data_IF_963578138673
#
_entry.id   IF_963578138673
#
_cell.length_a   1.000
_cell.length_b   1.000
_cell.length_c   1.000
_cell.angle_alpha   90.00
_cell.angle_beta   90.00
_cell.angle_gamma   90.00
#
_symmetry.space_group_name_H-M   'P 1'
#
loop_
_entity.id
_entity.type
_entity.pdbx_description
1 polymer ?
#
# COMPACT_ATOMS: atom_id res chain seq x y z
N UNK A 1 -27.10 -36.04 0.98
CA UNK A 1 -27.40 -35.30 2.47
C UNK A 1 -26.66 -34.00 3.06
N UNK A 2 -27.82 -32.88 3.49
CA UNK A 2 -27.43 -32.10 4.22
C UNK A 2 -26.76 -32.31 5.41
N UNK A 3 -25.67 -31.09 6.19
CA UNK A 3 -25.17 -30.79 7.63
C UNK A 3 -26.46 -30.59 8.48
N UNK A 4 -26.06 -31.55 9.46
CA UNK A 4 -27.00 -31.27 10.48
C UNK A 4 -26.68 -30.22 11.37
N UNK A 5 -27.62 -29.86 12.13
CA UNK A 5 -27.72 -28.47 13.02
C UNK A 5 -26.57 -28.67 13.43
N UNK A 6 -26.80 -29.54 14.40
CA UNK A 6 -25.60 -29.90 15.48
C UNK A 6 -24.12 -29.15 14.71
N UNK A 7 -23.63 -30.24 13.56
CA UNK A 7 -22.64 -30.14 12.95
C UNK A 7 -22.35 -28.44 12.28
N UNK A 8 -23.58 -27.84 11.84
CA UNK A 8 -23.12 -26.53 11.61
C UNK A 8 -22.65 -25.73 12.69
N UNK A 9 -23.47 -25.72 14.07
CA UNK A 9 -23.28 -24.81 15.69
C UNK A 9 -21.70 -25.66 15.36
N UNK A 10 -21.36 -26.95 15.69
CA UNK A 10 -19.69 -27.22 15.60
C UNK A 10 -18.92 -26.56 14.92
N UNK A 11 -18.62 -26.44 13.60
CA UNK A 11 -18.32 -26.46 12.55
C UNK A 11 -17.55 -24.56 13.06
N UNK A 12 -19.24 -23.69 13.67
CA UNK A 12 -18.38 -22.21 13.54
C UNK A 12 -17.79 -21.97 14.93
N UNK A 13 -17.84 -22.80 16.37
CA UNK A 13 -17.24 -22.85 17.48
C UNK A 13 -15.73 -23.47 17.19
N UNK A 14 -15.12 -24.65 16.17
CA UNK A 14 -14.32 -24.82 15.95
C UNK A 14 -13.30 -23.98 14.94
N UNK A 15 -14.18 -23.22 14.24
CA UNK A 15 -13.63 -22.27 13.55
C UNK A 15 -13.05 -21.10 14.42
N UNK A 16 -13.97 -20.72 15.32
CA UNK A 16 -13.52 -19.47 16.69
C UNK A 16 -12.30 -20.22 17.59
N UNK A 17 -12.03 -21.51 17.25
CA UNK A 17 -10.83 -22.42 17.58
C UNK A 17 -11.52 -22.61 19.15
N UNK A 18 -12.41 -22.84 19.60
CA UNK A 18 -12.78 -23.76 21.04
C UNK A 18 -12.60 -24.78 21.59
N UNK A 19 -11.99 -25.51 22.41
CA UNK A 19 -11.75 -26.60 22.48
C UNK A 19 -13.24 -27.79 22.51
N UNK A 20 -12.63 -28.98 21.77
CA UNK A 20 -13.47 -29.90 21.45
C UNK A 20 -14.11 -30.59 22.52
N UNK A 21 -13.76 -30.44 23.76
CA UNK A 21 -14.68 -30.74 25.22
C UNK A 21 -15.89 -29.71 25.57
N UNK A 22 -15.38 -28.48 25.05
CA UNK A 22 -16.55 -27.88 25.02
C UNK A 22 -17.77 -27.67 23.89
N UNK A 23 -17.23 -28.02 22.84
CA UNK A 23 -18.30 -28.26 21.83
C UNK A 23 -18.68 -28.88 22.07
N UNK A 24 -18.02 -30.37 22.35
CA UNK A 24 -19.33 -31.70 22.33
C UNK A 24 -20.47 -31.35 23.68
N UNK A 25 -20.47 -30.14 24.65
CA UNK A 25 -21.13 -30.54 25.18
C UNK A 25 -22.38 -28.60 25.32
N UNK A 26 -21.51 -27.96 24.12
CA UNK A 26 -22.15 -26.93 23.59
C UNK A 26 -23.70 -27.29 22.52
N UNK A 27 -22.97 -28.53 21.91
CA UNK A 27 -23.72 -29.49 20.77
C UNK A 27 -24.72 -30.50 21.16
N UNK A 28 -24.08 -30.88 22.60
CA UNK A 28 -24.86 -32.07 23.24
C UNK A 28 -24.62 -33.34 22.47
N UNK A 29 -23.41 -33.38 21.87
CA UNK A 29 -22.94 -34.38 21.68
C UNK A 29 -21.67 -35.14 22.19
N UNK A 30 -21.04 -36.79 22.03
CA UNK A 30 -19.97 -37.16 22.06
C UNK A 30 -19.11 -36.30 21.45
N UNK A 31 -17.93 -36.66 22.60
CA UNK A 31 -16.45 -36.07 21.62
C UNK A 31 -15.87 -37.01 20.45
N UNK A 32 -16.29 -38.42 20.89
CA UNK A 32 -15.99 -39.05 19.24
C UNK A 32 -16.96 -38.68 18.19
N UNK A 33 -17.97 -38.49 18.49
CA UNK A 33 -19.04 -38.11 17.11
C UNK A 33 -18.07 -36.65 16.46
N UNK A 34 -17.83 -35.91 17.57
CA UNK A 34 -16.72 -34.55 16.69
C UNK A 34 -15.72 -35.25 15.79
N UNK A 35 -15.38 -36.13 16.37
CA UNK A 35 -13.54 -36.90 15.86
C UNK A 35 -14.65 -37.02 14.46
N UNK A 36 -15.38 -38.06 14.54
CA UNK A 36 -15.61 -38.58 13.35
C UNK A 36 -16.08 -37.43 12.21
N UNK A 37 -16.82 -36.39 12.54
CA UNK A 37 -17.29 -35.48 11.70
C UNK A 37 -15.94 -35.12 11.09
N UNK A 38 -14.66 -34.72 11.89
CA UNK A 38 -13.98 -34.24 11.48
C UNK A 38 -12.71 -35.53 10.62
N UNK A 39 -13.67 -36.25 10.16
CA UNK A 39 -13.16 -37.45 9.13
C UNK A 39 -13.88 -37.34 7.63
N UNK A 40 -15.07 -36.62 8.02
CA UNK A 40 -15.84 -36.71 7.09
C UNK A 40 -15.47 -35.56 6.32
N UNK A 41 -15.49 -36.16 4.30
CA UNK A 41 -15.29 -34.76 3.40
C UNK A 41 -16.53 -33.66 3.43
N UNK A 42 -17.96 -33.79 3.48
CA UNK A 42 -18.72 -33.29 3.69
C UNK A 42 -18.61 -31.84 5.25
N UNK A 43 -18.09 -32.40 6.35
CA UNK A 43 -18.11 -31.76 7.19
C UNK A 43 -16.89 -30.49 7.10
N UNK A 44 -15.87 -31.47 6.51
CA UNK A 44 -14.43 -30.48 6.14
C UNK A 44 -14.71 -29.19 4.87
N UNK A 45 -15.58 -29.55 3.91
CA UNK A 45 -15.49 -28.72 2.96
C UNK A 45 -16.91 -27.66 3.27
N UNK A 46 -17.41 -27.90 4.33
CA UNK A 46 -18.48 -26.49 4.96
C UNK A 46 -17.47 -26.01 5.83
N UNK A 47 -17.01 -26.54 6.83
CA UNK A 47 -15.70 -25.68 7.33
C UNK A 47 -14.76 -24.96 6.45
N UNK A 48 -13.93 -25.31 5.64
CA UNK A 48 -13.83 -24.26 4.65
C UNK A 48 -14.58 -23.92 4.07
N UNK A 49 -15.13 -23.83 3.52
CA UNK A 49 -15.93 -22.57 2.93
C UNK A 49 -16.62 -21.79 3.65
N UNK A 50 -16.98 -21.75 4.88
CA UNK A 50 -17.26 -21.16 5.87
C UNK A 50 -15.58 -19.98 6.69
N UNK A 51 -14.87 -20.58 6.14
CA UNK A 51 -13.24 -20.43 6.66
C UNK A 51 -13.38 -19.08 5.26
N UNK A 52 -13.50 -19.30 4.31
CA UNK A 52 -13.28 -18.37 2.83
C UNK A 52 -14.08 -17.73 3.09
N UNK A 53 -15.51 -17.60 3.58
CA UNK A 53 -16.57 -17.16 3.27
C UNK A 53 -16.10 -15.23 4.35
N UNK A 54 -16.05 -15.95 5.24
CA UNK A 54 -15.17 -15.30 6.68
C UNK A 54 -14.17 -14.51 6.28
N UNK A 55 -12.98 -14.73 5.59
CA UNK A 55 -11.78 -14.10 4.83
C UNK A 55 -12.22 -13.22 3.80
N UNK A 56 -13.21 -13.44 3.02
CA UNK A 56 -13.65 -13.02 1.82
C UNK A 56 -14.71 -11.37 2.28
N UNK A 57 -15.29 -11.77 3.53
CA UNK A 57 -16.45 -10.84 4.38
C UNK A 57 -15.26 -9.62 4.98
N UNK A 58 -13.56 -10.31 5.80
CA UNK A 58 -13.04 -9.62 6.41
C UNK A 58 -12.40 -8.88 5.13
N UNK A 59 -11.49 -8.97 4.18
CA UNK A 59 -11.27 -8.40 3.17
C UNK A 59 -12.18 -7.21 2.66
N UNK A 60 -13.66 -7.54 1.93
CA UNK A 60 -14.85 -6.78 1.87
C UNK A 60 -14.62 -5.47 3.13
N UNK A 61 -15.07 -5.83 4.25
CA UNK A 61 -14.52 -4.93 5.16
C UNK A 61 -13.62 -4.16 5.28
N UNK A 62 -12.05 -4.70 5.29
CA UNK A 62 -11.23 -3.48 4.59
C UNK A 62 -11.43 -2.38 3.98
N UNK A 63 -11.60 -2.98 2.37
CA UNK A 63 -11.97 -2.08 1.29
C UNK A 63 -12.98 -1.66 1.68
N UNK A 64 -13.94 -1.41 1.77
CA UNK A 64 -15.06 -0.67 2.21
C UNK A 64 -15.24 0.42 3.21
N UNK A 65 -14.29 -0.04 4.29
CA UNK A 65 -13.60 1.09 4.99
C UNK A 65 -11.98 2.12 4.69
N UNK A 66 -11.70 2.05 3.61
CA UNK A 66 -10.29 2.59 3.13
C UNK A 66 -10.14 3.91 3.10
N UNK A 67 -11.53 4.72 2.65
CA UNK A 67 -11.46 6.15 2.89
C UNK A 67 -11.29 6.90 4.40
N UNK A 68 -12.36 5.96 5.23
CA UNK A 68 -11.72 6.78 6.57
C UNK A 68 -10.38 5.82 7.42
N UNK A 69 -9.76 4.92 7.14
CA UNK A 69 -8.29 4.75 7.08
C UNK A 69 -7.39 6.30 6.53
N UNK A 70 -7.20 6.18 5.23
CA UNK A 70 -6.32 7.58 4.28
C UNK A 70 -7.01 8.63 5.45
N UNK A 71 -8.23 9.25 6.20
CA UNK A 71 -8.14 10.01 6.95
C UNK A 71 -7.76 10.38 7.74
N UNK A 72 -8.30 9.45 8.83
CA UNK A 72 -7.42 8.67 9.78
C UNK A 72 -5.76 9.03 9.72
N UNK A 73 -4.80 8.30 8.79
CA UNK A 73 -3.58 8.68 8.54
C UNK A 73 -3.48 10.09 8.13
N UNK A 74 -3.72 10.87 7.51
CA UNK A 74 -4.17 12.18 7.07
C UNK A 74 -4.28 12.98 8.26
N UNK A 75 -4.88 12.37 9.25
CA UNK A 75 -5.02 13.31 10.23
C UNK A 75 -4.12 13.13 11.59
N UNK A 76 -3.29 11.72 11.55
CA UNK A 76 -2.04 11.89 12.33
C UNK A 76 -0.62 12.53 11.68
N UNK A 77 -0.65 12.34 10.36
CA UNK A 77 0.43 13.27 9.44
C UNK A 77 0.24 14.44 9.26
N UNK A 78 -0.92 15.39 10.01
CA UNK A 78 -0.83 16.64 10.43
C UNK A 78 -0.76 16.71 11.62
N UNK A 79 -0.55 15.87 12.48
CA UNK A 79 -0.87 16.18 13.92
C UNK A 79 0.64 16.20 14.48
N UNK A 80 1.04 17.06 15.50
CA UNK A 80 2.61 17.33 15.30
C UNK A 80 2.36 16.49 17.15
N UNK A 81 1.91 16.18 17.87
CA UNK A 81 1.95 15.75 18.87
C UNK A 81 1.74 14.16 19.34
N UNK A 82 2.64 13.79 19.72
CA UNK A 82 2.69 12.04 20.72
C UNK A 82 3.41 10.80 19.83
N UNK A 83 3.47 9.70 20.36
CA UNK A 83 3.90 8.83 20.08
C UNK A 83 2.95 8.01 19.14
N UNK A 84 2.87 8.34 17.51
CA UNK A 84 1.97 7.73 16.60
C UNK A 84 2.15 6.32 15.80
N UNK A 85 3.54 6.34 16.03
CA UNK A 85 4.50 5.14 15.23
C UNK A 85 3.19 3.74 15.08
N UNK A 86 2.81 3.27 16.27
CA UNK A 86 1.86 2.03 16.57
C UNK A 86 0.42 1.96 15.58
N UNK A 87 0.39 3.36 14.98
CA UNK A 87 -1.06 3.93 15.20
C UNK A 87 -0.77 3.99 13.31
N UNK A 88 0.25 4.14 12.54
CA UNK A 88 0.43 4.67 11.21
C UNK A 88 0.40 3.51 11.09
N UNK A 89 1.50 2.52 11.53
CA UNK A 89 1.86 0.88 11.25
C UNK A 89 0.90 0.25 11.09
N UNK A 90 -0.61 0.32 12.40
CA UNK A 90 -1.72 -0.32 11.92
C UNK A 90 -2.65 0.25 10.50
N UNK A 91 -2.87 1.25 10.35
CA UNK A 91 -3.55 2.48 9.41
C UNK A 91 -2.82 1.48 8.05
N UNK A 92 -1.58 2.05 8.22
CA UNK A 92 -0.99 1.49 6.66
C UNK A 92 -0.62 -0.12 6.74
N UNK A 93 -1.07 -0.98 7.33
CA UNK A 93 -1.14 -2.48 7.23
C UNK A 93 -2.94 -2.68 6.75
N UNK A 94 -3.66 -1.68 7.18
CA UNK A 94 -5.31 -2.03 6.85
C UNK A 94 -4.97 -1.66 5.58
N UNK A 95 -4.39 -0.35 4.95
CA UNK A 95 -4.08 -0.12 3.63
C UNK A 95 -3.89 -0.73 2.75
N UNK A 96 -2.18 -1.72 3.23
CA UNK A 96 -1.69 -2.26 2.02
C UNK A 96 -2.99 -3.86 1.61
N UNK A 97 -3.56 -4.16 3.13
CA UNK A 97 -4.12 -5.23 2.60
C UNK A 97 -5.61 -4.53 1.73
N UNK A 98 -6.22 -4.04 1.93
CA UNK A 98 -6.75 -3.03 0.81
C UNK A 98 -6.85 -2.53 -0.41
N UNK A 99 -5.64 -2.32 -0.45
CA UNK A 99 -5.19 -1.69 -1.67
C UNK A 99 -3.95 -2.46 -2.81
N UNK A 100 -3.40 -3.45 -1.81
CA UNK A 100 -2.70 -4.50 -2.31
C UNK A 100 -1.28 -3.68 -1.58
N UNK A 101 -0.13 -4.80 -1.30
CA UNK A 101 1.11 -3.37 -1.24
C UNK A 101 1.95 -3.59 -2.35
N UNK A 102 2.18 -2.49 -2.45
CA UNK A 102 3.57 -2.38 -3.78
C UNK A 102 4.72 -3.00 -3.34
N UNK A 103 4.89 -4.22 -4.33
CA UNK A 103 6.32 -4.88 -4.04
C UNK A 103 7.05 -4.65 -4.96
N UNK A 104 8.38 -3.71 -4.34
CA UNK A 104 9.25 -3.20 -5.11
C UNK A 104 10.29 -4.04 -5.00
N UNK A 105 10.46 -5.73 -5.53
CA UNK A 105 11.36 -6.69 -5.08
C UNK A 105 11.94 -6.38 -6.46
N UNK A 106 13.26 -5.82 -7.02
CA UNK A 106 14.53 -6.40 -8.33
C UNK A 106 15.32 -6.99 -7.67
N UNK A 107 15.79 -8.06 -6.93
CA UNK A 107 16.42 -8.65 -6.68
C UNK A 107 17.88 -9.72 -8.50
N UNK A 108 18.40 -8.72 -8.51
CA UNK A 108 19.58 -8.99 -9.26
C UNK A 108 20.14 -10.54 -8.53
N UNK A 109 19.55 -11.80 -8.43
CA UNK A 109 20.73 -12.36 -7.91
C UNK A 109 21.75 -12.82 -9.26
N UNK A 110 22.78 -12.81 -9.41
CA UNK A 110 24.14 -13.11 -10.22
C UNK A 110 24.40 -14.44 -9.72
N UNK A 111 23.99 -15.55 -9.67
CA UNK A 111 24.49 -16.55 -9.27
C UNK A 111 23.66 -17.68 -9.79
N UNK A 112 24.70 -18.54 -11.07
CA UNK A 112 24.92 -19.84 -11.77
C UNK A 112 23.93 -19.88 -13.46
N UNK A 113 24.90 -19.15 -14.07
CA UNK A 113 24.55 -20.00 -15.16
C UNK A 113 25.34 -21.73 -15.46
N UNK A 114 24.19 -22.41 -15.51
CA UNK A 114 24.77 -23.89 -15.57
C UNK A 114 25.69 -23.68 -17.29
N UNK A 115 26.38 -24.37 -17.12
CA UNK A 115 27.11 -24.54 -18.28
C UNK A 115 26.89 -25.22 -19.75
N UNK A 116 25.87 -25.62 -20.16
CA UNK A 116 25.45 -26.58 -21.05
C UNK A 116 23.97 -26.35 -21.59
N UNK A 117 23.53 -24.95 -21.72
CA UNK A 117 22.61 -24.71 -22.76
C UNK A 117 23.07 -23.71 -23.75
N UNK A 118 23.24 -23.63 -24.90
CA UNK A 118 23.29 -22.80 -25.80
C UNK A 118 23.04 -21.63 -26.09
N UNK A 119 21.66 -21.47 -25.50
CA UNK A 119 20.66 -20.24 -25.30
C UNK A 119 21.66 -18.90 -24.52
N UNK A 120 21.89 -19.83 -23.24
CA UNK A 120 22.80 -19.28 -22.34
C UNK A 120 23.91 -18.92 -22.30
N UNK A 121 24.53 -19.13 -23.57
CA UNK A 121 25.79 -18.17 -24.15
C UNK A 121 25.48 -17.81 -24.85
N UNK A 122 25.23 -17.62 -25.69
CA UNK A 122 24.44 -16.46 -26.54
C UNK A 122 24.09 -15.10 -25.58
N UNK A 123 23.26 -15.76 -24.89
CA UNK A 123 22.95 -14.19 -24.08
C UNK A 123 24.11 -13.62 -23.02
N UNK A 124 24.64 -14.68 -22.60
CA UNK A 124 25.85 -14.37 -21.82
C UNK A 124 27.07 -13.16 -22.60
N UNK A 125 26.94 -13.89 -23.90
CA UNK A 125 27.99 -13.08 -24.47
C UNK A 125 27.42 -11.95 -25.53
N UNK A 126 26.15 -11.61 -25.60
CA UNK A 126 25.65 -10.32 -25.60
C UNK A 126 25.75 -9.24 -24.35
N UNK A 127 25.45 -9.87 -23.07
CA UNK A 127 25.65 -8.68 -21.93
C UNK A 127 27.37 -8.84 -21.97
N UNK A 128 28.27 -9.24 -22.36
CA UNK A 128 29.53 -9.15 -22.69
C UNK A 128 29.81 -7.73 -22.91
N UNK A 129 28.86 -8.14 -24.63
CA UNK A 129 28.93 -6.87 -25.51
C UNK A 129 28.49 -5.70 -24.81
N UNK A 130 27.32 -5.57 -24.22
CA UNK A 130 26.58 -4.32 -23.51
C UNK A 130 27.42 -4.32 -22.56
N UNK A 131 28.65 -4.43 -21.67
CA UNK A 131 29.33 -4.29 -20.93
C UNK A 131 30.61 -3.50 -21.66
N UNK A 132 31.03 -3.86 -22.49
CA UNK A 132 31.95 -3.83 -23.33
C UNK A 132 32.04 -2.17 -23.98
N UNK A 133 30.95 -1.79 -23.86
CA UNK A 133 30.12 -0.86 -24.77
C UNK A 133 30.19 0.35 -23.84
N UNK A 134 29.64 0.09 -22.71
CA UNK A 134 29.93 1.12 -21.29
C UNK A 134 31.35 1.59 -21.43
N UNK A 135 32.59 0.86 -21.61
CA UNK A 135 33.79 1.54 -21.19
C UNK A 135 34.48 2.52 -22.50
N UNK A 136 33.85 2.26 -23.28
CA UNK A 136 34.51 3.12 -24.69
C UNK A 136 33.48 4.60 -24.61
N UNK A 137 32.26 4.51 -23.61
CA UNK A 137 31.93 5.84 -23.54
C UNK A 137 33.13 6.64 -22.26
N UNK A 138 34.27 6.67 -22.30
CA UNK A 138 34.79 7.42 -21.26
C UNK A 138 34.25 8.98 -21.77
N UNK A 139 33.10 9.39 -21.06
CA UNK A 139 33.21 10.88 -20.91
C UNK A 139 34.55 11.43 -20.13
N UNK A 140 35.57 11.57 -20.95
CA UNK A 140 36.35 12.50 -20.22
C UNK A 140 36.31 13.52 -18.60
N UNK A 141 37.03 13.11 -17.86
CA UNK A 141 36.67 14.03 -16.98
C UNK A 141 37.02 15.45 -16.91
N UNK A 142 35.56 15.91 -17.21
CA UNK A 142 35.42 17.54 -17.17
C UNK A 142 35.70 17.90 -15.42
N UNK A 143 36.74 17.62 -14.54
CA UNK A 143 36.90 19.00 -13.68
C UNK A 143 37.05 20.32 -14.23
N UNK A 144 35.84 20.71 -14.52
CA UNK A 144 34.97 22.00 -14.39
C UNK A 144 33.93 22.34 -15.03
N UNK A 145 32.85 21.32 -13.39
CA UNK A 145 31.30 21.63 -13.30
C UNK A 145 31.27 22.77 -12.58
N UNK A 146 30.24 24.16 -13.14
CA UNK A 146 30.84 25.39 -12.47
C UNK A 146 30.06 25.20 -10.54
N UNK A 147 30.65 25.55 -10.01
CA UNK A 147 29.98 25.55 -8.67
C UNK A 147 28.63 26.43 -8.96
N UNK A 148 27.89 24.98 -8.89
CA UNK A 148 26.23 26.07 -7.87
C UNK A 148 26.51 26.50 -6.70
N UNK A 149 26.78 27.93 -7.02
CA UNK A 149 26.87 28.66 -6.28
C UNK A 149 26.06 28.67 -5.25
N UNK A 150 25.58 27.69 -3.94
CA UNK A 150 24.42 27.80 -3.02
C UNK A 150 23.69 28.72 -3.17
N UNK A 151 22.58 28.85 -4.04
CA UNK A 151 21.59 29.66 -3.65
C UNK A 151 21.23 29.83 -2.14
N UNK A 152 21.52 31.02 -1.52
CA UNK A 152 21.39 31.39 -0.12
C UNK A 152 19.97 31.55 -0.34
N UNK A 153 19.10 30.86 0.08
CA UNK A 153 17.58 30.77 0.69
C UNK A 153 17.77 32.30 1.03
N UNK A 154 17.01 32.87 -0.16
CA UNK A 154 16.52 34.27 -0.27
C UNK A 154 15.36 34.78 0.79
N UNK A 155 16.07 35.89 1.75
CA UNK A 155 15.26 35.80 3.13
C UNK A 155 13.52 36.48 2.23
N UNK A 156 12.72 35.33 3.20
CA UNK A 156 11.23 35.43 2.88
C UNK A 156 11.05 37.07 3.19
N UNK A 157 10.15 37.59 1.94
CA UNK A 157 9.44 38.90 1.82
C UNK A 157 8.65 38.63 2.63
N UNK A 158 8.56 39.62 3.80
CA UNK A 158 7.52 39.83 4.75
C UNK A 158 6.02 39.94 4.18
N UNK A 159 5.20 39.28 4.20
CA UNK A 159 3.75 39.38 3.48
C UNK A 159 3.29 40.62 3.60
N UNK A 160 2.66 41.75 3.11
CA UNK A 160 2.41 42.73 2.73
C UNK A 160 0.91 42.24 3.10
N UNK A 161 -0.09 42.80 3.88
CA UNK A 161 -1.40 42.84 4.04
C UNK A 161 -1.81 44.09 3.12
N UNK A 162 -2.49 43.40 1.89
CA UNK A 162 -2.96 44.79 1.04
C UNK A 162 -3.82 44.65 1.39
N UNK A 163 -4.95 45.52 1.98
CA UNK A 163 -6.11 45.72 2.26
C UNK A 163 -6.93 46.44 1.19
N UNK A 164 -7.71 46.38 0.67
CA UNK A 164 -8.72 47.43 0.05
C UNK A 164 -9.09 48.82 0.70
N UNK A 165 -9.62 49.67 -0.44
CA UNK A 165 -9.66 51.10 0.05
C UNK A 165 -10.34 51.40 0.96
N UNK A 166 -11.21 50.27 1.50
CA UNK A 166 -11.81 50.11 2.72
C UNK A 166 -11.58 49.61 3.93
N UNK A 167 -10.32 49.55 3.91
CA UNK A 167 -9.38 49.06 5.33
C UNK A 167 -9.86 47.65 5.51
N UNK A 168 -10.75 46.49 4.83
CA UNK A 168 -11.05 45.71 4.44
C UNK A 168 -9.98 44.81 4.32
N UNK A 169 -9.91 43.22 4.67
CA UNK A 169 -8.56 42.54 4.61
C UNK A 169 -9.01 41.99 2.98
N UNK A 170 -8.16 41.94 2.10
CA UNK A 170 -8.51 40.90 0.60
C UNK A 170 -8.89 39.40 1.38
N UNK A 171 -9.98 38.87 1.03
CA UNK A 171 -9.91 37.58 0.74
C UNK A 171 -9.42 36.98 -0.29
N UNK A 172 -8.23 36.77 -0.16
CA UNK A 172 -7.43 35.99 -1.48
C UNK A 172 -7.41 34.43 -0.85
N UNK A 173 -9.13 33.72 -1.24
CA UNK A 173 -9.13 32.87 -1.99
C UNK A 173 -7.75 31.83 -2.86
N UNK A 174 -7.18 31.93 -2.58
CA UNK A 174 -6.43 30.54 -3.93
C UNK A 174 -4.79 30.46 -3.67
N UNK A 175 -4.60 29.19 -3.30
CA UNK A 175 -3.00 29.27 -2.89
C UNK A 175 -2.49 29.05 -3.96
N UNK A 176 -1.71 29.73 -4.94
CA UNK A 176 -0.60 29.49 -6.13
C UNK A 176 0.46 28.51 -5.83
N UNK A 177 0.51 27.06 -6.44
CA UNK A 177 1.62 26.34 -6.18
C UNK A 177 2.70 26.34 -7.76
N UNK A 178 3.99 26.39 -7.29
CA UNK A 178 4.87 26.56 -8.30
C UNK A 178 5.29 25.06 -8.45
N UNK A 179 5.28 24.29 -9.47
CA UNK A 179 5.84 22.91 -10.02
C UNK A 179 6.60 22.94 -10.88
N UNK A 180 7.78 23.13 -11.07
CA UNK A 180 8.98 22.85 -12.28
C UNK A 180 8.66 24.59 -13.25
N UNK A 181 8.63 25.41 -12.69
CA UNK A 181 8.26 26.66 -13.04
C UNK A 181 6.96 27.33 -13.93
N UNK A 182 5.78 26.19 -13.41
CA UNK A 182 4.45 26.63 -14.01
C UNK A 182 4.05 26.52 -12.71
N UNK A 183 2.94 27.57 -12.92
CA UNK A 183 1.72 28.25 -12.05
C UNK A 183 0.47 27.56 -11.56
N UNK A 184 0.12 26.34 -10.77
CA UNK A 184 -1.36 25.89 -10.37
C UNK A 184 -1.67 26.63 -9.39
N UNK A 185 -3.32 27.10 -9.89
CA UNK A 185 -4.35 27.00 -8.74
C UNK A 185 -5.24 25.76 -8.92
N UNK A 186 -5.57 25.65 -7.77
CA UNK A 186 -6.48 24.30 -7.19
C UNK A 186 -5.82 23.44 -8.06
N UNK A 187 -4.57 22.92 -8.48
CA UNK A 187 -4.04 21.66 -9.01
C UNK A 187 -3.91 22.01 -10.50
N UNK A 188 -5.24 22.95 -11.43
CA UNK A 188 -4.57 22.94 -12.63
C UNK A 188 -3.87 24.14 -13.26
N UNK A 189 -3.04 23.96 -14.72
CA UNK A 189 -2.02 24.92 -14.83
C UNK A 189 -2.86 26.09 -15.41
N UNK A 190 -2.19 27.14 -15.00
CA UNK A 190 -2.97 28.59 -14.77
C UNK A 190 -3.19 29.11 -16.90
N UNK A 191 -2.19 28.19 -17.69
CA UNK A 191 -2.48 28.69 -18.61
C UNK A 191 -3.63 27.70 -19.59
N UNK A 192 -4.15 26.34 -18.64
CA UNK A 192 -5.34 25.76 -18.84
C UNK A 192 -6.39 26.21 -18.23
N UNK A 193 -6.63 26.90 -17.59
CA UNK A 193 -7.62 27.51 -17.41
C UNK A 193 -8.80 28.22 -18.77
N UNK A 194 -9.88 27.56 -18.69
CA UNK A 194 -10.61 28.23 -18.97
C UNK A 194 -10.94 29.62 -18.91
N UNK A 195 -10.72 30.54 -19.81
CA UNK A 195 -10.96 32.06 -19.66
C UNK A 195 -12.62 32.39 -20.02
N UNK A 196 -13.56 32.60 -18.82
CA UNK A 196 -14.76 32.83 -19.16
C UNK A 196 -15.03 34.56 -19.49
N UNK A 197 -15.52 34.57 -20.91
CA UNK A 197 -15.60 35.79 -21.42
C UNK A 197 -16.46 36.59 -21.24
#
# INVERSE_FOLDING_TARGET
MGLSVEQERAIGLLIIGEKKTVIATKCNVSRETIYLWLRNKEFKNAMALRKEYMMTNAENYCLNNTQTYLEELSRIALDKKGDVRAKIGALTYLLDRSLGKTTTKVEVTSDRVEANNPLSVELANEFAKFRQMKDVVDIEKTEDLPIIEAIEPQPKKPYVEETNEDGSPIEIAETVDIINGKYYINGLDMYDMPVDD
#
